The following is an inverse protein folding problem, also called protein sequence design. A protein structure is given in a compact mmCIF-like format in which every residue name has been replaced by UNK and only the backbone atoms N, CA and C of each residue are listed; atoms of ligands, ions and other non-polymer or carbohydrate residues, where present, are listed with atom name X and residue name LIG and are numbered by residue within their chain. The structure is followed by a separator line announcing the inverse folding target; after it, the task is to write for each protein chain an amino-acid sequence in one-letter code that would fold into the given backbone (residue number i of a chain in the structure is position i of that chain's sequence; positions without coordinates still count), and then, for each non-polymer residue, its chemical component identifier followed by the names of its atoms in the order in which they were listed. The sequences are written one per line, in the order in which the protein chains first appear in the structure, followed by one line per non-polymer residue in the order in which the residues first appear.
data_IF_097802840544
#
_entry.id   IF_097802840544
#
_cell.length_a   1.000
_cell.length_b   1.000
_cell.length_c   1.000
_cell.angle_alpha   90.00
_cell.angle_beta   90.00
_cell.angle_gamma   90.00
#
_symmetry.space_group_name_H-M   'P 1'
#
loop_
_entity.id
_entity.type
_entity.pdbx_description
1 polymer ?
#
# COMPACT_ATOMS: atom_id res chain seq x y z
N UNK A 1 4.46 -20.19 17.54
CA UNK A 1 2.63 -20.77 17.24
C UNK A 1 2.11 -19.77 17.25
N UNK A 2 2.30 -18.98 18.43
CA UNK A 2 2.08 -17.61 17.72
C UNK A 2 1.24 -16.44 16.62
N UNK A 3 3.19 -16.56 16.53
CA UNK A 3 3.18 -16.05 14.85
C UNK A 3 2.51 -16.44 13.06
N UNK A 4 2.37 -17.68 13.74
CA UNK A 4 1.48 -18.39 12.56
C UNK A 4 -0.13 -18.09 12.57
N UNK A 5 -0.56 -17.88 14.07
CA UNK A 5 -1.74 -17.80 14.01
C UNK A 5 -2.17 -16.54 14.08
N UNK A 6 -1.26 -15.25 14.45
CA UNK A 6 -1.32 -14.05 13.97
C UNK A 6 -1.01 -13.56 12.27
N UNK A 7 -0.55 -14.80 11.86
CA UNK A 7 -0.08 -14.62 10.29
C UNK A 7 -1.45 -14.94 9.86
N UNK A 8 -2.40 -15.91 10.33
CA UNK A 8 -3.59 -16.62 10.00
C UNK A 8 -4.66 -15.74 10.25
N UNK A 9 -4.67 -15.06 11.21
CA UNK A 9 -5.55 -14.16 11.59
C UNK A 9 -5.77 -12.95 10.69
N UNK A 10 -4.76 -12.30 10.60
CA UNK A 10 -4.06 -10.87 9.19
C UNK A 10 -4.61 -11.54 7.95
N UNK A 11 -4.60 -12.84 7.13
CA UNK A 11 -4.50 -13.56 6.40
C UNK A 11 -6.11 -13.94 6.02
N UNK A 12 -6.91 -14.14 7.10
CA UNK A 12 -8.66 -14.48 7.28
C UNK A 12 -8.96 -13.32 7.13
N UNK A 13 -9.08 -12.33 7.94
CA UNK A 13 -9.57 -10.75 8.05
C UNK A 13 -8.81 -9.99 6.38
N UNK A 14 -8.50 -9.91 5.99
CA UNK A 14 -8.10 -9.72 4.26
C UNK A 14 -9.07 -10.53 3.46
N UNK A 15 -9.20 -11.91 3.72
CA UNK A 15 -9.86 -13.12 2.79
C UNK A 15 -11.61 -12.92 2.81
N UNK A 16 -11.95 -12.80 4.10
CA UNK A 16 -13.27 -12.04 4.37
C UNK A 16 -13.84 -11.00 4.31
N UNK A 17 -13.57 -9.74 4.40
CA UNK A 17 -13.66 -8.43 4.02
C UNK A 17 -14.74 -8.82 2.82
N UNK A 18 -15.44 -8.08 2.77
CA UNK A 18 -17.16 -7.73 1.78
C UNK A 18 -16.13 -6.89 0.76
N UNK A 19 -15.21 -6.50 0.72
CA UNK A 19 -14.17 -5.51 -0.05
C UNK A 19 -13.40 -6.20 -1.08
N UNK A 20 -13.69 -7.36 -0.92
CA UNK A 20 -12.65 -8.38 -2.45
C UNK A 20 -13.24 -7.77 -3.89
N UNK A 21 -14.96 -7.67 -3.69
CA UNK A 21 -15.24 -7.59 -4.93
C UNK A 21 -15.35 -6.21 -5.32
N UNK A 22 -14.91 -5.09 -4.23
CA UNK A 22 -14.92 -3.45 -4.25
C UNK A 22 -13.43 -3.20 -4.27
N UNK A 23 -12.68 -4.28 -4.35
CA UNK A 23 -11.23 -4.15 -4.60
C UNK A 23 -11.04 -4.28 -5.93
N UNK A 24 -11.63 -5.25 -6.88
CA UNK A 24 -11.64 -5.48 -7.92
C UNK A 24 -11.79 -4.10 -9.04
N UNK A 25 -12.47 -3.59 -8.12
CA UNK A 25 -13.43 -2.46 -8.67
C UNK A 25 -12.03 -1.02 -8.44
N UNK A 26 -11.50 -1.11 -7.67
CA UNK A 26 -10.68 -0.18 -7.01
C UNK A 26 -9.42 -0.31 -7.48
N UNK A 27 -8.84 -1.78 -8.00
CA UNK A 27 -7.72 -2.19 -8.53
C UNK A 27 -7.63 -1.45 -10.24
N UNK A 28 -8.92 -1.41 -10.78
CA UNK A 28 -9.35 -0.60 -12.05
C UNK A 28 -8.94 1.26 -11.70
N UNK A 29 -9.45 1.14 -10.98
CA UNK A 29 -8.98 2.97 -10.84
C UNK A 29 -8.08 3.16 -9.78
N UNK A 30 -7.37 2.48 -9.55
CA UNK A 30 -5.74 2.48 -8.95
C UNK A 30 -4.52 2.57 -9.73
N UNK A 31 -4.90 2.41 -11.27
CA UNK A 31 -3.97 2.80 -11.97
C UNK A 31 -3.22 3.72 -12.38
N UNK A 32 -4.16 5.09 -12.35
CA UNK A 32 -3.53 6.38 -12.29
C UNK A 32 -3.90 7.09 -11.31
N UNK A 33 -3.60 6.48 -9.70
CA UNK A 33 -3.51 7.19 -8.68
C UNK A 33 -5.06 7.91 -8.33
N UNK A 34 -6.02 8.28 -9.00
CA UNK A 34 -6.95 9.45 -8.69
C UNK A 34 -8.13 8.51 -8.81
N UNK A 35 -9.14 8.18 -7.26
CA UNK A 35 -10.24 8.09 -6.53
C UNK A 35 -11.55 8.99 -6.21
N UNK A 36 -12.45 8.66 -6.82
CA UNK A 36 -13.94 9.71 -7.10
C UNK A 36 -14.81 8.93 -5.48
N UNK A 37 -15.27 9.55 -4.89
CA UNK A 37 -16.39 8.62 -3.77
C UNK A 37 -17.26 9.95 -3.66
N UNK A 38 -18.36 9.53 -3.38
CA UNK A 38 -19.26 10.06 -2.66
C UNK A 38 -19.27 9.86 -1.24
N UNK A 39 -19.11 11.25 0.06
CA UNK A 39 -19.00 11.00 0.80
C UNK A 39 -20.24 11.20 1.33
N UNK A 40 -21.10 10.51 2.09
CA UNK A 40 -22.67 10.51 2.24
C UNK A 40 -22.68 11.03 3.41
N UNK A 41 -21.43 11.23 4.67
CA UNK A 41 -21.35 12.41 5.93
C UNK A 41 -21.31 13.55 5.51
N UNK A 42 -20.73 14.47 4.66
CA UNK A 42 -20.54 15.09 3.86
C UNK A 42 -21.63 16.10 3.22
N UNK A 43 -21.86 14.84 2.17
CA UNK A 43 -22.62 15.29 1.21
C UNK A 43 -21.80 15.74 -0.06
N UNK A 44 -20.53 15.27 0.20
CA UNK A 44 -19.68 15.93 -1.34
C UNK A 44 -19.18 14.75 -1.83
N UNK A 45 -19.26 14.70 -3.20
CA UNK A 45 -17.91 14.22 -4.33
C UNK A 45 -16.44 14.00 -3.50
N UNK A 46 -15.51 13.51 -2.65
CA UNK A 46 -14.36 13.49 -2.60
C UNK A 46 -13.35 12.63 -3.55
N UNK A 47 -12.79 13.75 -4.14
CA UNK A 47 -10.96 13.11 -4.78
C UNK A 47 -9.90 13.05 -3.80
N UNK A 48 -9.34 12.20 -4.39
CA UNK A 48 -8.40 12.09 -3.61
C UNK A 48 -7.22 11.26 -4.48
N UNK A 49 -5.80 11.39 -4.03
CA UNK A 49 -4.85 11.48 -5.30
C UNK A 49 -3.75 10.66 -4.56
N UNK A 50 -3.45 9.33 -5.06
CA UNK A 50 -2.15 8.50 -4.52
C UNK A 50 -0.95 8.93 -5.26
N UNK A 51 -0.36 8.51 -5.14
CA UNK A 51 0.97 7.81 -5.99
C UNK A 51 0.97 7.15 -7.14
N UNK A 52 1.13 7.51 -7.97
CA UNK A 52 1.37 6.54 -9.52
C UNK A 52 2.63 6.44 -9.88
N UNK A 53 2.64 4.89 -9.54
CA UNK A 53 4.10 4.14 -9.38
C UNK A 53 4.86 4.06 -11.02
N UNK A 54 4.00 4.14 -11.61
CA UNK A 54 4.43 4.17 -13.25
C UNK A 54 5.46 5.53 -13.29
N UNK A 55 4.91 6.85 -12.95
CA UNK A 55 5.20 8.11 -12.99
C UNK A 55 6.64 8.52 -12.35
N UNK A 56 6.40 7.77 -11.22
CA UNK A 56 8.11 7.65 -10.65
C UNK A 56 9.00 6.98 -10.80
N UNK A 57 8.49 5.88 -11.27
CA UNK A 57 9.65 5.19 -12.30
C UNK A 57 9.78 6.06 -13.50
N UNK A 58 9.40 6.34 -14.33
CA UNK A 58 9.82 7.28 -15.47
C UNK A 58 10.57 8.55 -15.11
N UNK A 59 10.11 9.45 -13.90
CA UNK A 59 11.01 10.03 -13.07
C UNK A 59 12.18 9.92 -12.53
N UNK A 60 12.51 8.07 -12.23
CA UNK A 60 13.74 8.27 -11.93
C UNK A 60 14.53 7.98 -13.02
N UNK A 61 13.92 7.01 -14.42
CA UNK A 61 14.65 6.90 -15.33
C UNK A 61 15.04 7.68 -16.18
N UNK A 62 14.23 8.86 -15.87
CA UNK A 62 15.12 10.20 -16.79
C UNK A 62 15.79 11.25 -16.15
N UNK A 63 15.63 10.95 -15.22
CA UNK A 63 16.84 12.30 -14.10
C UNK A 63 17.76 11.27 -13.41
N UNK A 64 17.74 10.50 -13.28
CA UNK A 64 18.49 9.89 -12.20
C UNK A 64 19.62 8.42 -12.76
N UNK A 65 19.46 8.12 -14.11
CA UNK A 65 19.84 6.83 -14.78
C UNK A 65 21.28 6.70 -14.73
N UNK A 66 22.14 8.07 -14.78
CA UNK A 66 23.45 8.12 -15.00
C UNK A 66 24.25 7.83 -13.74
N UNK A 67 23.44 8.24 -12.39
CA UNK A 67 23.91 8.03 -11.15
C UNK A 67 23.88 7.13 -10.48
N UNK A 68 22.28 6.52 -10.58
CA UNK A 68 21.64 5.67 -9.94
C UNK A 68 20.89 4.82 -10.59
N UNK A 69 20.50 3.19 -9.99
CA UNK A 69 19.29 2.46 -10.59
C UNK A 69 18.39 2.13 -9.47
N UNK A 70 17.15 2.27 -9.55
CA UNK A 70 15.78 2.24 -9.37
C UNK A 70 16.17 0.62 -9.04
N UNK A 71 15.80 -0.27 -8.39
CA UNK A 71 15.49 -0.80 -7.79
C UNK A 71 14.51 -2.25 -7.61
N UNK A 72 13.83 -0.58 -6.01
CA UNK A 72 12.28 -1.36 -6.36
C UNK A 72 11.81 -0.16 -5.98
N UNK A 73 10.40 0.18 -6.00
CA UNK A 73 8.67 1.07 -5.19
C UNK A 73 8.45 0.10 -3.91
N UNK A 74 8.62 0.62 -2.73
CA UNK A 74 7.67 0.18 -2.10
C UNK A 74 6.74 0.96 -1.24
N UNK A 75 5.49 0.64 -1.46
CA UNK A 75 4.45 1.16 -0.25
C UNK A 75 4.41 0.81 0.78
N UNK A 76 4.49 1.93 1.70
CA UNK A 76 4.36 2.10 3.03
C UNK A 76 3.23 1.48 3.78
N UNK A 77 2.29 1.88 3.25
CA UNK A 77 0.74 1.74 3.48
C UNK A 77 -0.05 1.14 2.21
N UNK A 78 -0.29 0.11 1.96
CA UNK A 78 -0.75 -0.97 0.95
C UNK A 78 -1.90 -2.05 1.28
N UNK A 79 -1.47 -2.31 2.58
CA UNK A 79 -2.20 -3.59 3.11
C UNK A 79 -4.09 -3.09 3.45
N UNK A 80 -4.28 -2.11 4.69
CA UNK A 80 -5.21 -1.86 5.33
C UNK A 80 -5.40 -0.93 5.68
N UNK A 81 -5.54 0.21 5.05
CA UNK A 81 -6.28 1.21 5.08
C UNK A 81 -6.13 2.30 5.85
N UNK A 82 -6.74 3.51 5.94
CA UNK A 82 -6.07 4.49 7.16
C UNK A 82 -7.00 4.43 8.73
N UNK A 83 -7.22 3.04 9.08
CA UNK A 83 -7.90 2.32 9.92
C UNK A 83 -7.31 1.80 11.04
N UNK A 84 -6.09 1.09 10.44
CA UNK A 84 -5.50 -0.35 11.42
C UNK A 84 -4.08 0.47 11.54
N UNK A 85 -3.47 1.60 11.25
CA UNK A 85 -2.56 2.75 12.24
C UNK A 85 -3.29 3.14 13.23
N UNK A 86 -4.31 3.09 13.63
CA UNK A 86 -5.20 3.73 14.94
C UNK A 86 -4.96 2.11 15.57
N UNK A 87 -5.37 1.20 15.33
CA UNK A 87 -5.07 -0.17 15.66
C UNK A 87 -3.64 -0.97 16.44
N UNK A 88 -2.98 0.25 15.50
CA UNK A 88 -1.86 -0.36 15.77
C UNK A 88 -0.85 0.31 16.84
N UNK A 89 -1.59 1.57 17.36
CA UNK A 89 -0.58 2.57 17.91
C UNK A 89 -0.94 1.60 19.44
N UNK A 90 -1.47 0.91 19.85
CA UNK A 90 -1.95 0.10 21.22
C UNK A 90 -1.61 -1.28 20.85
N UNK A 91 -0.98 -1.97 19.71
CA UNK A 91 -0.46 -3.22 19.96
C UNK A 91 1.02 -3.37 19.90
N UNK A 92 1.27 -4.72 20.84
CA UNK A 92 2.14 -4.84 21.27
C UNK A 92 3.58 -5.19 19.98
N UNK A 93 4.34 -5.00 20.71
CA UNK A 93 5.84 -4.97 19.56
C UNK A 93 5.94 -5.93 18.94
N UNK A 94 5.37 -7.46 19.36
CA UNK A 94 5.50 -8.08 18.34
C UNK A 94 4.35 -8.03 17.51
N UNK A 95 3.45 -7.83 17.42
CA UNK A 95 2.44 -7.84 15.93
C UNK A 95 2.84 -6.53 15.76
N UNK A 96 3.60 -5.39 15.85
CA UNK A 96 4.02 -4.16 15.25
C UNK A 96 5.34 -5.27 14.17
N UNK A 97 5.74 -5.58 14.57
CA UNK A 97 7.17 -6.31 13.91
C UNK A 97 6.84 -7.51 12.53
N UNK A 98 5.68 -8.27 13.48
CA UNK A 98 4.93 -8.76 12.20
C UNK A 98 4.47 -8.36 11.00
N UNK A 99 3.54 -7.40 11.47
CA UNK A 99 2.86 -6.86 10.21
C UNK A 99 3.97 -5.87 9.72
N UNK A 100 5.11 -5.24 10.49
CA UNK A 100 6.27 -4.62 9.13
C UNK A 100 6.53 -5.92 8.47
N UNK A 101 7.26 -7.29 9.01
CA UNK A 101 7.82 -8.13 8.37
C UNK A 101 6.57 -8.25 7.17
N UNK A 102 5.52 -8.57 7.57
CA UNK A 102 4.23 -9.11 6.38
C UNK A 102 4.03 -7.99 5.09
N UNK A 103 3.97 -6.89 5.50
CA UNK A 103 4.24 -5.46 4.95
C UNK A 103 5.41 -5.47 3.75
N UNK A 104 6.53 -5.66 4.32
CA UNK A 104 7.90 -5.79 3.49
C UNK A 104 8.83 -6.48 2.83
N UNK A 105 7.76 -8.01 3.21
CA UNK A 105 8.06 -9.23 2.41
C UNK A 105 6.94 -10.01 1.52
N UNK A 106 5.58 -9.42 1.64
CA UNK A 106 4.78 -10.35 1.14
C UNK A 106 3.87 -8.41 0.23
N UNK A 107 4.14 -8.18 0.28
CA UNK A 107 2.93 -6.76 -0.02
C UNK A 107 3.55 -5.75 -0.59
N UNK A 108 4.69 -4.93 -0.26
CA UNK A 108 5.23 -3.51 0.01
C UNK A 108 5.57 -3.60 -1.78
N UNK A 109 5.92 -4.76 -2.18
CA UNK A 109 6.62 -4.40 -4.12
C UNK A 109 6.03 -4.79 -5.04
N UNK A 110 4.32 -5.45 -4.78
CA UNK A 110 3.64 -6.00 -5.68
C UNK A 110 2.48 -4.39 -6.17
N UNK A 111 2.37 -4.38 -7.50
CA UNK A 111 1.82 -3.22 -8.13
C UNK A 111 0.45 -3.11 -7.50
N UNK A 112 -0.22 -3.96 -7.26
CA UNK A 112 -1.62 -3.43 -6.76
C UNK A 112 -1.86 -3.14 -5.74
N UNK A 113 -0.50 -2.42 -5.02
CA UNK A 113 -0.70 -1.78 -3.26
C UNK A 113 0.21 -0.85 -3.78
N UNK A 114 0.89 -0.93 -4.99
CA UNK A 114 1.63 0.56 -5.19
C UNK A 114 0.76 1.77 -5.64
N UNK A 115 -0.39 1.24 -6.17
CA UNK A 115 -0.79 2.11 -6.86
C UNK A 115 -1.96 2.97 -5.76
N UNK A 116 -2.31 2.17 -4.52
CA UNK A 116 -3.03 2.66 -3.62
C UNK A 116 -2.55 3.37 -2.51
N UNK A 117 -1.00 3.48 -2.62
CA UNK A 117 0.03 3.96 -1.36
C UNK A 117 -0.21 5.53 -1.30
N UNK A 118 -0.87 5.98 -0.32
CA UNK A 118 -0.42 7.57 0.27
C UNK A 118 1.01 8.01 0.04
N UNK A 119 2.02 7.07 0.33
CA UNK A 119 3.68 7.35 0.59
C UNK A 119 4.59 5.79 -0.54
N UNK A 120 5.36 6.12 -0.87
CA UNK A 120 6.37 5.45 -1.56
C UNK A 120 7.33 5.50 -1.10
N UNK A 121 8.39 4.51 -1.23
CA UNK A 121 9.54 4.55 -0.64
C UNK A 121 10.38 3.97 -2.20
N UNK A 122 11.61 4.75 -2.65
CA UNK A 122 12.20 4.37 -3.42
C UNK A 122 13.83 3.62 -3.02
N UNK A 123 13.76 2.46 -3.56
CA UNK A 123 15.26 1.88 -3.56
C UNK A 123 16.36 2.46 -4.31
N UNK A 124 17.17 2.63 -3.98
CA UNK A 124 18.01 3.41 -5.34
C UNK A 124 19.36 2.46 -5.05
N UNK A 125 20.15 1.90 -6.13
CA UNK A 125 21.74 1.87 -5.90
C UNK A 125 22.56 3.09 -6.56
N UNK A 126 23.20 3.50 -5.83
CA UNK A 126 24.61 4.11 -6.71
C UNK A 126 25.26 3.02 -7.67
N UNK A 127 25.18 3.93 -9.00
CA UNK A 127 26.44 2.99 -10.02
C UNK A 127 27.45 3.11 -9.36
#
# INVERSE_FOLDING_TARGET
MERELTLRAIRQALNTSETADTECKRIADLADGRYERFNENNEAEVQSFHTDSGSIREFFQDYFTEVAELISLRSTEGILGGGLDAKLIDADGEIIRAWADLLFKEYSEKEEYLGCADHLLAVLRKK
#
